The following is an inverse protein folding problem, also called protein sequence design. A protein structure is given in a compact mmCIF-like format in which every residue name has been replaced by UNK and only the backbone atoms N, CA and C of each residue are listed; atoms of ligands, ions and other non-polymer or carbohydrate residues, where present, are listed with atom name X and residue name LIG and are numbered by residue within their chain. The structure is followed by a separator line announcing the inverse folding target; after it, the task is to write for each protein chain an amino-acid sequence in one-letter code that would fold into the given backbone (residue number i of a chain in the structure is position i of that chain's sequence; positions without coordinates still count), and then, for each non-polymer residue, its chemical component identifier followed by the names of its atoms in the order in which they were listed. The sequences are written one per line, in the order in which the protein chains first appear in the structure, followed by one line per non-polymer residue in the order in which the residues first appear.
data_IF_867280702974
#
_entry.id   IF_867280702974
#
_cell.length_a   1.000
_cell.length_b   1.000
_cell.length_c   1.000
_cell.angle_alpha   90.00
_cell.angle_beta   90.00
_cell.angle_gamma   90.00
#
_symmetry.space_group_name_H-M   'P 1'
#
loop_
_entity.id
_entity.type
_entity.pdbx_description
1 polymer ?
#
# COMPACT_ATOMS: atom_id res chain seq x y z
N UNK A 1 25.19 63.23 -11.61
CA UNK A 1 25.08 62.03 -12.21
C UNK A 1 24.79 61.38 -10.67
N UNK A 2 25.26 61.36 -9.63
CA UNK A 2 24.54 60.59 -8.47
C UNK A 2 23.06 60.59 -8.48
N UNK A 3 22.52 61.52 -8.68
CA UNK A 3 20.89 61.29 -8.32
C UNK A 3 20.23 60.00 -9.03
N UNK A 4 20.55 60.34 -10.49
CA UNK A 4 20.29 58.80 -11.10
C UNK A 4 20.50 57.60 -10.75
N UNK A 5 21.75 57.36 -10.01
CA UNK A 5 22.36 56.22 -9.64
C UNK A 5 21.57 55.70 -8.02
N UNK A 6 20.86 56.70 -7.54
CA UNK A 6 20.57 56.46 -6.06
C UNK A 6 19.03 56.35 -6.70
N UNK A 7 18.02 56.59 -7.95
CA UNK A 7 16.78 56.33 -8.10
C UNK A 7 16.94 54.90 -8.70
N UNK A 8 18.07 54.46 -9.73
CA UNK A 8 18.08 53.45 -10.13
C UNK A 8 18.34 51.84 -9.13
N UNK A 9 19.10 52.40 -8.47
CA UNK A 9 19.11 51.53 -6.42
C UNK A 9 17.87 51.07 -6.13
N UNK A 10 17.27 52.50 -5.55
CA UNK A 10 15.94 52.27 -5.23
C UNK A 10 14.75 51.30 -6.17
N UNK A 11 14.99 51.53 -7.54
CA UNK A 11 13.96 50.80 -8.45
C UNK A 11 14.04 49.29 -7.86
N UNK A 12 15.43 49.46 -8.11
CA UNK A 12 16.30 47.74 -7.90
C UNK A 12 15.88 46.60 -6.79
N UNK A 13 16.16 47.84 -5.84
CA UNK A 13 15.83 47.17 -4.42
C UNK A 13 14.31 47.25 -4.28
N UNK A 14 13.61 47.98 -4.58
CA UNK A 14 11.93 48.02 -4.97
C UNK A 14 11.56 46.50 -5.77
N UNK A 15 12.16 45.87 -6.79
CA UNK A 15 11.82 45.62 -7.90
C UNK A 15 12.52 44.03 -6.99
N UNK A 16 13.70 43.83 -6.66
CA UNK A 16 14.46 42.76 -5.84
C UNK A 16 12.99 42.23 -4.28
N UNK A 17 12.50 43.50 -3.78
CA UNK A 17 11.60 43.24 -2.94
C UNK A 17 10.18 42.81 -3.77
N UNK A 18 9.54 42.89 -4.67
CA UNK A 18 8.39 42.63 -5.22
C UNK A 18 8.63 41.50 -5.84
N UNK A 19 9.84 40.79 -6.17
CA UNK A 19 10.13 39.50 -6.20
C UNK A 19 10.36 38.47 -5.19
N UNK A 20 10.60 38.70 -4.21
CA UNK A 20 10.72 38.26 -2.91
C UNK A 20 9.20 37.92 -2.29
N UNK A 21 8.56 38.86 -2.46
CA UNK A 21 7.03 39.07 -1.84
C UNK A 21 6.20 38.22 -2.62
N UNK A 22 6.28 38.10 -3.92
CA UNK A 22 5.41 37.12 -4.75
C UNK A 22 6.14 35.76 -4.77
N UNK A 23 7.52 35.39 -4.17
CA UNK A 23 7.75 34.39 -3.95
C UNK A 23 7.36 33.11 -2.97
N UNK A 24 7.16 34.73 -1.78
CA UNK A 24 6.65 34.16 -0.40
C UNK A 24 5.27 33.66 -0.68
N UNK A 25 4.54 34.68 -1.57
CA UNK A 25 3.09 34.66 -1.66
C UNK A 25 2.72 32.72 -2.87
N UNK A 26 3.66 32.75 -3.12
CA UNK A 26 3.78 31.56 -4.33
C UNK A 26 3.53 30.20 -3.55
N UNK A 27 4.76 30.56 -2.05
CA UNK A 27 5.38 29.41 -1.30
C UNK A 27 4.01 29.05 -0.84
N UNK A 28 3.46 29.95 0.15
CA UNK A 28 2.56 29.51 1.39
C UNK A 28 1.05 29.60 0.41
N UNK A 29 0.94 29.69 -1.59
CA UNK A 29 -0.16 29.49 -1.60
C UNK A 29 0.21 27.71 -2.24
N UNK A 30 0.84 27.27 -2.60
CA UNK A 30 1.83 26.05 -2.89
C UNK A 30 1.06 24.87 -1.48
N UNK A 31 1.97 26.00 -0.41
CA UNK A 31 1.39 25.12 0.75
C UNK A 31 0.75 24.55 1.10
N UNK A 32 -0.81 25.52 1.18
CA UNK A 32 -2.49 25.19 1.68
C UNK A 32 -2.90 24.74 0.93
N UNK A 33 -2.43 24.69 -1.10
CA UNK A 33 -3.13 24.25 -1.61
C UNK A 33 -2.84 22.21 -1.66
N UNK A 34 -1.81 22.12 -1.41
CA UNK A 34 -0.96 20.70 -1.01
C UNK A 34 -1.78 20.26 0.10
N UNK A 35 -1.76 20.76 1.54
CA UNK A 35 -2.36 20.51 2.60
C UNK A 35 -4.22 20.25 2.52
N UNK A 36 -4.62 21.29 1.48
CA UNK A 36 -6.26 20.89 1.57
C UNK A 36 -6.22 19.64 0.71
N UNK A 37 -5.74 19.25 -0.17
CA UNK A 37 -6.17 18.42 -0.87
C UNK A 37 -5.24 16.64 -0.25
N UNK A 38 -4.40 17.34 0.84
CA UNK A 38 -4.14 15.69 1.37
C UNK A 38 -5.41 15.63 2.33
N UNK A 39 -6.18 16.07 3.04
CA UNK A 39 -7.06 16.18 3.86
C UNK A 39 -8.57 15.22 2.80
N UNK A 40 -8.62 15.22 1.68
CA UNK A 40 -9.81 15.02 0.77
C UNK A 40 -9.36 13.23 1.09
N UNK A 41 -10.66 12.59 1.68
CA UNK A 41 -10.41 11.12 2.04
C UNK A 41 -9.80 10.76 3.36
N UNK A 42 -9.95 11.27 4.46
CA UNK A 42 -9.00 11.14 5.46
C UNK A 42 -10.44 11.35 6.03
N UNK A 43 -10.82 10.20 7.32
CA UNK A 43 -11.81 9.44 8.13
C UNK A 43 -11.03 9.39 9.40
N UNK A 44 -11.42 9.79 10.47
CA UNK A 44 -10.60 10.12 11.67
C UNK A 44 -11.63 8.73 12.57
N UNK A 45 -11.26 7.60 12.67
CA UNK A 45 -11.89 6.29 13.59
C UNK A 45 -11.59 6.36 15.32
N UNK A 46 -12.49 6.68 15.65
CA UNK A 46 -12.76 6.91 17.16
C UNK A 46 -11.70 5.41 17.61
N UNK A 47 -10.29 5.73 18.39
CA UNK A 47 -9.97 4.40 18.86
C UNK A 47 -10.72 3.80 19.61
N UNK A 48 -10.99 2.35 19.44
CA UNK A 48 -11.82 1.35 19.92
C UNK A 48 -11.90 0.78 21.28
N UNK A 49 -10.29 1.02 22.04
CA UNK A 49 -10.14 1.26 23.48
C UNK A 49 -9.55 2.03 24.17
N UNK A 50 -10.55 2.33 25.25
CA UNK A 50 -10.21 3.32 26.30
C UNK A 50 -8.70 2.86 26.88
N UNK A 51 -7.54 3.66 25.94
CA UNK A 51 -6.08 2.64 26.87
C UNK A 51 -5.00 2.31 26.09
N UNK A 52 -5.03 2.79 24.72
CA UNK A 52 -4.13 3.24 23.68
C UNK A 52 -3.90 4.36 23.43
N UNK A 53 -2.31 5.10 23.74
CA UNK A 53 -2.02 6.57 24.10
C UNK A 53 -1.82 7.05 22.63
N UNK A 54 -2.27 6.96 21.49
CA UNK A 54 -1.92 7.04 19.97
C UNK A 54 -3.16 7.03 19.28
N UNK A 55 -3.82 8.18 19.22
CA UNK A 55 -4.98 8.16 17.85
C UNK A 55 -4.19 8.22 16.77
N UNK A 56 -4.20 6.78 15.99
CA UNK A 56 -3.37 6.68 14.63
C UNK A 56 -4.58 7.42 13.69
N UNK A 57 -4.38 8.45 12.67
CA UNK A 57 -5.20 8.91 12.00
C UNK A 57 -4.97 7.87 10.35
N UNK A 58 -6.16 7.66 10.11
CA UNK A 58 -6.51 6.85 8.96
C UNK A 58 -7.06 7.50 7.72
N UNK A 59 -7.05 7.26 6.42
CA UNK A 59 -7.02 7.40 5.24
C UNK A 59 -7.64 6.60 4.19
N UNK A 60 -8.32 6.96 4.02
CA UNK A 60 -8.70 6.42 2.21
C UNK A 60 -7.57 6.63 1.19
N UNK A 61 -6.95 5.88 0.30
CA UNK A 61 -6.21 6.50 -1.00
C UNK A 61 -7.30 6.10 -2.20
N UNK A 62 -6.58 6.34 -2.85
CA UNK A 62 -7.38 6.34 -4.27
C UNK A 62 -8.49 4.89 -4.47
N UNK A 63 -9.32 4.99 -5.13
CA UNK A 63 -10.25 3.99 -5.31
C UNK A 63 -9.41 3.62 -6.57
N UNK A 64 -9.56 2.15 -7.14
CA UNK A 64 -8.37 1.12 -8.08
C UNK A 64 -9.62 0.65 -8.70
N UNK A 65 -10.06 0.35 -9.67
CA UNK A 65 -10.94 -0.26 -10.59
C UNK A 65 -10.32 -1.66 -10.75
N UNK A 66 -11.57 -2.94 -10.51
CA UNK A 66 -11.10 -4.30 -10.23
C UNK A 66 -11.29 -4.90 -11.88
N UNK A 67 -10.41 -5.01 -12.70
CA UNK A 67 -10.64 -5.32 -14.29
C UNK A 67 -11.53 -6.74 -14.45
N UNK A 68 -12.39 -6.55 -15.27
CA UNK A 68 -13.46 -7.55 -15.50
C UNK A 68 -14.38 -7.59 -14.52
N UNK A 69 -14.57 -6.51 -13.49
CA UNK A 69 -15.83 -6.50 -12.51
C UNK A 69 -16.07 -5.40 -12.69
N UNK A 70 -17.33 -5.12 -11.80
CA UNK A 70 -17.84 -3.45 -11.13
C UNK A 70 -17.58 -3.28 -9.61
N UNK A 71 -16.40 -4.12 -9.26
CA UNK A 71 -15.52 -3.94 -7.98
C UNK A 71 -14.96 -2.50 -7.94
N UNK A 72 -14.90 -1.57 -7.18
CA UNK A 72 -13.63 -0.78 -6.88
C UNK A 72 -12.95 -1.05 -5.32
N UNK A 73 -11.49 -0.85 -5.53
CA UNK A 73 -10.87 -1.30 -4.62
C UNK A 73 -10.38 0.41 -3.95
N UNK A 74 -9.93 0.04 -2.30
CA UNK A 74 -9.55 1.45 -1.46
C UNK A 74 -8.48 1.01 -0.86
N UNK A 75 -6.95 1.65 -0.78
CA UNK A 75 -6.41 1.14 0.36
C UNK A 75 -6.60 2.10 1.94
N UNK A 76 -6.82 1.49 3.05
CA UNK A 76 -6.41 2.47 4.18
C UNK A 76 -5.27 2.26 4.72
N UNK A 77 -4.41 3.79 4.81
CA UNK A 77 -3.41 3.84 4.84
C UNK A 77 -3.42 4.56 6.98
N UNK A 78 -2.44 4.15 7.32
CA UNK A 78 -2.45 5.18 8.84
C UNK A 78 -1.19 6.12 8.62
N UNK A 79 -1.63 7.59 8.74
CA UNK A 79 -1.00 8.35 8.91
C UNK A 79 -0.85 8.49 9.89
N UNK A 80 1.13 8.46 9.91
CA UNK A 80 2.28 9.03 11.01
C UNK A 80 2.15 10.59 10.87
N UNK A 81 1.76 11.26 12.02
CA UNK A 81 1.91 12.45 12.26
C UNK A 81 3.76 12.86 12.49
N UNK A 82 4.17 12.64 11.29
CA UNK A 82 5.96 12.83 10.87
C UNK A 82 6.00 13.73 10.04
N UNK A 83 6.52 14.47 10.71
CA UNK A 83 6.88 15.75 9.63
C UNK A 83 8.30 15.96 9.24
N UNK A 84 7.96 14.47 8.54
CA UNK A 84 9.84 14.57 7.67
C UNK A 84 9.30 14.73 6.12
N UNK A 85 9.82 15.58 5.67
CA UNK A 85 10.11 15.54 3.79
C UNK A 85 11.37 14.46 3.70
N UNK A 86 10.24 13.48 3.45
CA UNK A 86 10.58 12.49 2.24
C UNK A 86 10.30 12.20 1.15
N UNK A 87 11.46 13.27 0.58
CA UNK A 87 11.39 13.32 -1.03
C UNK A 87 11.64 11.73 -1.85
N UNK A 88 10.90 11.02 -1.93
CA UNK A 88 10.81 9.92 -2.41
C UNK A 88 9.49 8.53 -2.20
N UNK A 89 9.07 8.13 -3.74
CA UNK A 89 7.92 7.30 -3.67
C UNK A 89 6.59 7.39 -2.76
N UNK A 90 5.81 7.74 -3.79
CA UNK A 90 4.13 7.07 -3.37
C UNK A 90 4.60 5.29 -2.98
N UNK A 91 4.37 4.58 -1.44
CA UNK A 91 4.46 3.70 -1.71
C UNK A 91 4.97 3.12 -0.32
N UNK A 92 6.10 3.30 0.06
CA UNK A 92 7.42 2.83 0.97
C UNK A 92 7.26 3.03 2.70
N UNK A 93 6.26 3.56 3.28
CA UNK A 93 6.56 3.91 4.65
C UNK A 93 5.31 3.22 5.19
N UNK A 94 4.18 3.57 5.18
CA UNK A 94 3.23 3.23 5.96
C UNK A 94 2.46 2.09 4.93
N UNK A 95 2.21 1.10 5.86
CA UNK A 95 1.55 -0.02 4.44
C UNK A 95 0.38 0.03 5.34
N UNK A 96 -0.90 -0.21 3.59
CA UNK A 96 -2.23 -0.20 4.07
C UNK A 96 -2.35 -1.23 5.37
N UNK A 97 -3.51 -0.51 6.15
CA UNK A 97 -3.99 -1.29 7.31
C UNK A 97 -5.29 -2.45 6.56
N UNK A 98 -5.87 -1.75 5.79
CA UNK A 98 -6.70 -3.07 5.57
C UNK A 98 -7.75 -2.84 3.78
N UNK A 99 -8.34 -3.24 3.28
CA UNK A 99 -9.04 -2.55 1.61
C UNK A 99 -10.39 -2.78 2.03
N UNK A 100 -10.60 -1.81 1.10
CA UNK A 100 -12.38 -1.17 1.09
C UNK A 100 -12.97 -1.49 -0.08
N UNK A 101 -13.59 -2.39 -0.29
CA UNK A 101 -14.01 -2.86 -1.20
C UNK A 101 -15.79 -2.26 -1.55
N UNK A 102 -15.75 -1.59 -2.90
CA UNK A 102 -16.94 -1.10 -3.34
C UNK A 102 -17.56 -2.04 -4.01
N UNK A 103 -18.72 -2.65 -4.41
CA UNK A 103 -18.99 -3.91 -5.57
C UNK A 103 -20.71 -3.40 -5.76
N UNK A 104 -21.23 -3.85 -7.12
CA UNK A 104 -22.42 -4.11 -7.08
C UNK A 104 -23.04 -2.53 -7.36
N UNK A 105 -23.99 -2.10 -8.27
CA UNK A 105 -24.24 -0.79 -8.77
C UNK A 105 -24.71 0.32 -7.27
N UNK A 106 -25.04 -0.68 -6.46
CA UNK A 106 -25.11 0.23 -4.95
C UNK A 106 -24.26 0.56 -4.28
N UNK A 107 -22.91 0.36 -5.11
CA UNK A 107 -21.56 0.70 -4.44
C UNK A 107 -21.52 -0.19 -2.65
N UNK A 108 -22.06 -1.59 -2.29
CA UNK A 108 -22.09 -2.34 -1.22
C UNK A 108 -20.52 -2.12 -0.86
N UNK A 109 -20.21 -1.39 0.62
CA UNK A 109 -18.85 -1.22 0.95
C UNK A 109 -18.71 -2.51 1.92
N UNK A 110 -17.67 -2.80 1.88
CA UNK A 110 -16.88 -3.91 2.19
C UNK A 110 -15.41 -3.98 3.15
N UNK A 111 -15.00 -4.23 4.21
CA UNK A 111 -13.62 -4.17 4.72
C UNK A 111 -12.93 -5.80 4.75
N UNK A 112 -11.96 -5.76 3.87
CA UNK A 112 -11.12 -7.64 3.84
C UNK A 112 -10.97 -7.72 5.05
N UNK A 113 -10.14 -7.10 6.13
CA UNK A 113 -10.51 -7.63 7.49
C UNK A 113 -11.62 -6.75 8.55
N UNK A 114 -11.69 -7.85 9.22
CA UNK A 114 -13.04 -7.00 10.00
C UNK A 114 -12.29 -6.13 10.98
N UNK A 115 -11.23 -5.92 11.42
CA UNK A 115 -10.79 -5.01 11.97
C UNK A 115 -9.17 -4.51 11.57
N UNK A 116 -8.67 -3.09 11.61
CA UNK A 116 -7.69 -2.32 11.03
C UNK A 116 -6.52 -2.76 11.83
N UNK A 117 -6.13 -3.94 12.42
CA UNK A 117 -5.27 -4.17 13.20
C UNK A 117 -3.51 -4.79 11.86
N UNK A 118 -4.45 -5.43 11.23
CA UNK A 118 -3.12 -6.02 10.32
C UNK A 118 -2.24 -4.77 9.27
N UNK A 119 -1.22 -5.18 8.96
CA UNK A 119 -0.60 -4.18 7.97
C UNK A 119 -0.65 -5.26 7.06
N UNK A 120 -1.10 -4.74 5.66
CA UNK A 120 -0.87 -5.19 4.25
C UNK A 120 0.79 -4.95 3.53
N UNK A 121 1.10 -5.78 3.43
CA UNK A 121 2.79 -5.57 2.87
C UNK A 121 2.65 -5.58 1.20
N UNK A 122 1.88 -6.41 0.57
CA UNK A 122 1.06 -6.64 -1.07
C UNK A 122 -0.04 -6.88 -1.37
N UNK A 123 -0.81 -6.04 -2.15
CA UNK A 123 -2.12 -6.63 -3.29
C UNK A 123 -2.16 -7.07 -5.06
N UNK A 124 -2.10 -7.72 -5.15
CA UNK A 124 -1.75 -7.48 -6.33
C UNK A 124 -2.83 -8.45 -6.98
N UNK A 125 -3.81 -8.34 -8.08
CA UNK A 125 -4.65 -8.27 -9.09
C UNK A 125 -4.16 -9.74 -9.94
N UNK A 126 -4.57 -10.81 -9.42
CA UNK A 126 -4.39 -12.17 -10.38
C UNK A 126 -5.25 -12.54 -11.45
N UNK A 127 -4.49 -12.41 -12.53
CA UNK A 127 -5.12 -12.43 -13.87
C UNK A 127 -4.18 -13.74 -14.34
N UNK A 128 -4.58 -14.20 -15.26
CA UNK A 128 -4.06 -15.12 -16.56
C UNK A 128 -2.96 -14.66 -17.15
N UNK A 129 -2.88 -13.53 -17.70
CA UNK A 129 -2.28 -12.87 -18.39
C UNK A 129 -0.63 -12.56 -17.92
N UNK A 130 -0.98 -12.05 -16.45
CA UNK A 130 0.26 -11.98 -16.04
C UNK A 130 -0.39 -10.99 -14.58
N UNK A 131 0.52 -10.49 -14.19
CA UNK A 131 0.03 -9.76 -12.40
C UNK A 131 0.23 -7.96 -13.05
N UNK A 132 1.40 -7.61 -14.20
CA UNK A 132 1.47 -6.24 -14.84
C UNK A 132 0.85 -5.82 -15.86
N UNK A 133 0.00 -7.26 -16.69
CA UNK A 133 -0.67 -6.73 -17.69
C UNK A 133 -1.77 -6.19 -18.09
N UNK A 134 -2.12 -6.12 -16.63
CA UNK A 134 -4.03 -6.21 -16.59
C UNK A 134 -4.40 -4.36 -16.95
N UNK A 135 -3.32 -3.51 -16.59
CA UNK A 135 -4.07 -2.42 -16.76
C UNK A 135 -4.23 -1.85 -18.35
N UNK A 136 -3.15 -2.44 -19.13
CA UNK A 136 -3.37 -1.61 -20.47
C UNK A 136 -4.37 -2.42 -21.50
N UNK A 137 -4.66 -4.25 -21.00
CA UNK A 137 -5.68 -4.52 -21.93
C UNK A 137 -7.17 -4.68 -21.39
N UNK A 138 -7.89 -4.36 -22.20
CA UNK A 138 -9.25 -4.32 -21.80
C UNK A 138 -9.96 -5.39 -21.74
N UNK A 139 -9.17 -6.70 -22.50
CA UNK A 139 -10.40 -8.07 -21.51
C UNK A 139 -9.29 -8.80 -20.85
N UNK A 140 -8.30 -8.43 -19.92
CA UNK A 140 -7.74 -8.88 -18.54
C UNK A 140 -8.83 -9.31 -17.83
N UNK A 141 -9.24 -10.19 -17.05
CA UNK A 141 -9.75 -10.42 -16.28
C UNK A 141 -9.43 -10.60 -15.16
N UNK A 142 -9.76 -10.03 -13.84
CA UNK A 142 -9.22 -10.53 -12.39
C UNK A 142 -9.70 -11.49 -12.00
N UNK A 143 -9.07 -12.43 -11.33
CA UNK A 143 -9.66 -13.86 -10.89
C UNK A 143 -9.51 -13.88 -9.43
N UNK A 144 -8.51 -13.55 -8.79
CA UNK A 144 -8.15 -13.35 -7.12
C UNK A 144 -7.35 -12.08 -6.47
N UNK A 145 -7.48 -11.90 -5.78
CA UNK A 145 -6.15 -10.92 -4.88
C UNK A 145 -5.61 -11.69 -4.63
N UNK A 146 -4.45 -11.48 -4.53
CA UNK A 146 -2.93 -12.16 -3.60
C UNK A 146 -3.07 -11.00 -2.40
N UNK A 147 -2.33 -11.32 -1.64
CA UNK A 147 -2.26 -10.42 -0.56
C UNK A 147 -1.14 -11.09 0.78
N UNK A 148 -0.21 -10.13 1.01
CA UNK A 148 0.86 -10.41 1.78
C UNK A 148 0.53 -9.52 2.62
N UNK A 149 0.39 -10.25 4.33
CA UNK A 149 0.26 -9.06 5.13
C UNK A 149 0.24 -9.98 6.57
N UNK A 150 1.00 -8.78 7.91
CA UNK A 150 1.85 -9.31 9.26
C UNK A 150 0.53 -8.83 10.10
N UNK A 151 -0.06 -9.87 11.03
CA UNK A 151 -0.28 -9.90 11.91
C UNK A 151 0.42 -8.88 12.80
N UNK A 152 -0.52 -8.12 14.10
CA UNK A 152 -0.19 -7.09 15.13
C UNK A 152 0.73 -8.20 15.68
N UNK A 153 0.06 -9.12 16.12
CA UNK A 153 1.11 -10.46 17.17
C UNK A 153 2.72 -10.33 16.20
N UNK A 154 2.63 -10.47 15.01
CA UNK A 154 4.00 -10.82 14.66
C UNK A 154 5.26 -9.39 14.23
N UNK A 155 4.31 -8.33 14.92
CA UNK A 155 5.20 -6.72 14.57
C UNK A 155 5.68 -6.67 16.10
N UNK A 156 4.98 -7.18 17.12
CA UNK A 156 5.72 -7.56 18.76
C UNK A 156 6.66 -7.93 19.03
N UNK A 157 7.20 -8.92 18.59
CA UNK A 157 8.32 -9.17 18.35
C UNK A 157 9.49 -8.29 18.14
N UNK A 158 9.40 -7.25 18.74
CA UNK A 158 10.90 -6.65 18.74
C UNK A 158 12.33 -7.34 19.87
N UNK A 159 13.13 -7.51 19.83
CA UNK A 159 14.35 -7.80 19.94
C UNK A 159 15.53 -8.19 19.10
N UNK A 160 16.17 -6.92 18.97
CA UNK A 160 17.38 -6.73 17.93
C UNK A 160 17.30 -7.73 16.47
N UNK A 161 16.36 -8.37 16.11
CA UNK A 161 16.58 -9.30 15.05
C UNK A 161 15.26 -9.41 14.44
N UNK A 162 15.12 -8.04 13.30
CA UNK A 162 13.70 -7.98 12.48
C UNK A 162 13.85 -8.84 11.24
N UNK A 163 13.17 -10.09 11.65
CA UNK A 163 12.72 -11.20 10.81
C UNK A 163 11.33 -10.72 10.89
N UNK A 164 10.39 -9.81 10.53
CA UNK A 164 8.87 -10.18 10.27
C UNK A 164 8.42 -10.92 9.65
N UNK A 165 7.58 -11.97 10.15
CA UNK A 165 7.23 -12.68 9.43
C UNK A 165 5.67 -12.33 8.83
N UNK A 166 5.66 -12.77 7.32
CA UNK A 166 4.54 -12.58 6.58
C UNK A 166 3.28 -13.67 6.52
N UNK A 167 2.20 -13.21 6.14
CA UNK A 167 1.11 -14.06 5.76
C UNK A 167 0.93 -14.05 4.13
N UNK A 168 0.40 -15.00 3.45
CA UNK A 168 -0.30 -15.20 2.60
C UNK A 168 -1.45 -15.74 2.31
N UNK A 169 -2.31 -14.90 1.78
CA UNK A 169 -3.91 -15.44 1.64
C UNK A 169 -4.24 -14.95 -0.09
N UNK A 170 -5.16 -15.61 -0.34
CA UNK A 170 -6.10 -14.81 -1.48
C UNK A 170 -7.49 -14.81 -0.82
N UNK A 171 -7.96 -13.95 -1.45
CA UNK A 171 -9.33 -13.65 -1.60
C UNK A 171 -10.08 -13.16 -2.95
N UNK A 172 -11.31 -13.00 -2.73
CA UNK A 172 -12.21 -13.12 -3.94
C UNK A 172 -12.04 -11.59 -4.14
N UNK A 173 -12.13 -10.87 -5.50
CA UNK A 173 -12.19 -9.96 -5.97
C UNK A 173 -13.21 -8.71 -5.56
N UNK A 174 -14.23 -9.25 -4.79
CA UNK A 174 -14.95 -8.01 -3.87
C UNK A 174 -14.98 -8.32 -2.62
N UNK A 175 -13.68 -8.86 -2.03
CA UNK A 175 -13.22 -9.16 -0.91
C UNK A 175 -13.55 -10.11 -0.03
N UNK A 176 -14.25 -10.73 -0.44
CA UNK A 176 -15.03 -12.07 0.36
C UNK A 176 -14.17 -13.69 0.37
N UNK A 177 -13.99 -13.86 1.36
CA UNK A 177 -13.24 -15.06 1.23
C UNK A 177 -11.94 -15.31 1.72
N UNK A 178 -11.48 -14.45 2.10
CA UNK A 178 -10.11 -14.18 2.54
C UNK A 178 -9.80 -15.77 3.55
N UNK A 179 -8.89 -16.35 2.59
CA UNK A 179 -8.14 -17.99 3.11
C UNK A 179 -6.75 -17.39 3.60
N UNK A 180 -5.94 -17.82 4.69
CA UNK A 180 -4.53 -17.46 4.48
C UNK A 180 -4.29 -18.95 4.26
N UNK A 181 -3.01 -19.56 3.37
CA UNK A 181 -2.90 -20.16 2.71
C UNK A 181 -1.36 -20.29 3.19
N UNK A 182 0.35 -19.67 3.64
CA UNK A 182 0.78 -19.94 3.68
C UNK A 182 0.98 -18.86 5.05
N UNK A 183 1.91 -18.94 5.77
CA UNK A 183 2.11 -18.76 6.92
C UNK A 183 3.39 -18.42 7.55
N UNK A 184 3.72 -17.76 8.16
CA UNK A 184 4.76 -17.52 9.31
C UNK A 184 5.92 -17.69 7.72
N UNK A 185 5.94 -17.20 6.96
CA UNK A 185 6.65 -16.59 5.64
C UNK A 185 7.84 -15.55 5.69
N UNK A 186 9.00 -16.47 5.98
CA UNK A 186 9.92 -15.04 5.97
C UNK A 186 10.20 -13.98 4.79
N UNK A 187 9.96 -14.33 3.89
CA UNK A 187 9.99 -13.55 2.43
C UNK A 187 9.40 -13.81 1.08
N UNK A 188 8.92 -13.48 0.50
CA UNK A 188 8.37 -14.06 -0.92
C UNK A 188 9.26 -13.59 -2.01
N UNK A 189 9.79 -14.39 -2.78
CA UNK A 189 10.98 -14.32 -3.88
C UNK A 189 10.25 -14.15 -5.22
N UNK A 190 9.12 -14.90 -5.14
CA UNK A 190 7.89 -14.42 -6.64
C UNK A 190 7.08 -15.03 -6.30
N UNK A 191 6.36 -14.56 -6.92
CA UNK A 191 4.92 -15.26 -7.22
C UNK A 191 4.75 -15.08 -8.81
N UNK A 192 3.84 -16.10 -9.33
CA UNK A 192 3.35 -16.37 -11.07
C UNK A 192 1.71 -16.54 -11.08
N UNK A 193 0.52 -16.55 -11.67
CA UNK A 193 0.11 -17.27 -12.30
C UNK A 193 0.60 -18.44 -13.31
N UNK A 194 0.45 -20.02 -13.07
CA UNK A 194 0.91 -20.75 -14.21
C UNK A 194 0.34 -21.13 -15.63
N UNK A 195 -1.18 -20.92 -14.95
CA UNK A 195 -2.32 -21.39 -15.71
C UNK A 195 -3.60 -20.29 -15.79
N UNK A 196 -4.69 -20.27 -15.40
CA UNK A 196 -5.78 -19.41 -14.84
C UNK A 196 -6.08 -19.84 -14.23
N UNK A 197 -5.83 -20.43 -13.11
CA UNK A 197 -6.45 -21.49 -11.89
C UNK A 197 -5.46 -21.70 -10.95
N UNK A 198 -3.89 -21.75 -11.75
CA UNK A 198 -2.98 -22.11 -10.69
C UNK A 198 -1.89 -20.98 -10.15
N UNK A 199 -1.68 -20.60 -8.74
CA UNK A 199 -0.54 -19.89 -8.93
C UNK A 199 0.26 -20.79 -8.27
N UNK A 200 1.89 -20.09 -9.04
CA UNK A 200 3.08 -20.33 -8.11
C UNK A 200 3.03 -19.62 -7.20
N UNK A 201 4.16 -19.97 -5.61
CA UNK A 201 4.88 -19.13 -4.87
C UNK A 201 6.09 -19.41 -4.67
N UNK A 202 7.29 -19.09 -4.72
CA UNK A 202 8.36 -19.14 -4.44
C UNK A 202 8.38 -18.16 -3.41
N UNK A 203 8.89 -19.20 -1.77
CA UNK A 203 9.15 -18.05 -0.81
C UNK A 203 9.80 -18.64 -0.06
N UNK A 204 10.99 -17.80 0.82
CA UNK A 204 11.94 -18.40 2.17
C UNK A 204 11.12 -18.55 2.95
N UNK A 205 10.91 -20.07 4.29
CA UNK A 205 10.98 -20.28 4.98
C UNK A 205 12.05 -20.61 6.42
N UNK A 206 12.43 -19.26 7.08
CA UNK A 206 13.67 -19.62 8.26
C UNK A 206 14.80 -20.08 6.65
N UNK A 207 15.58 -21.22 7.22
CA UNK A 207 16.42 -21.41 6.16
C UNK A 207 16.30 -22.12 4.51
N UNK A 208 14.87 -22.96 4.53
CA UNK A 208 14.33 -22.94 3.49
C UNK A 208 13.53 -22.15 1.98
N UNK A 209 13.97 -22.71 0.67
CA UNK A 209 13.36 -22.09 -0.10
C UNK A 209 12.15 -23.07 -0.56
N UNK A 210 10.84 -22.90 -0.47
CA UNK A 210 9.88 -23.75 -0.67
C UNK A 210 9.09 -23.25 -2.36
N UNK A 211 8.39 -24.08 -2.40
CA UNK A 211 7.68 -23.82 -3.33
C UNK A 211 6.25 -23.86 -2.93
N UNK A 212 5.22 -23.10 -3.30
CA UNK A 212 4.04 -23.67 -3.17
C UNK A 212 2.67 -23.65 -4.22
N UNK A 213 2.21 -24.76 -4.11
CA UNK A 213 1.27 -24.40 -5.80
C UNK A 213 -0.75 -23.84 -5.30
N UNK A 214 -1.05 -23.28 -5.56
CA UNK A 214 -2.04 -22.71 -4.71
C UNK A 214 -3.48 -23.05 -6.50
N UNK A 215 -4.17 -23.51 -5.89
CA UNK A 215 -5.67 -23.35 -6.60
C UNK A 215 -6.42 -22.17 -5.94
N UNK A 216 -6.32 -20.80 -7.14
CA UNK A 216 -6.78 -19.42 -6.96
C UNK A 216 -8.61 -19.88 -6.94
N UNK A 217 -9.16 -20.78 -7.71
CA UNK A 217 -10.76 -21.20 -7.99
C UNK A 217 -11.34 -21.61 -6.72
N UNK A 218 -10.49 -22.68 -5.94
CA UNK A 218 -10.76 -23.19 -4.82
C UNK A 218 -10.35 -22.61 -3.59
N UNK A 219 -9.07 -21.47 -3.19
CA UNK A 219 -8.52 -21.05 -2.32
C UNK A 219 -8.40 -22.07 -1.25
N UNK A 220 -6.97 -22.91 -2.04
CA UNK A 220 -6.84 -23.79 -1.32
C UNK A 220 -5.08 -24.13 -2.01
N UNK A 221 -3.86 -24.81 -0.95
CA UNK A 221 -3.04 -24.75 -0.82
C UNK A 221 -2.73 -26.42 -1.55
N UNK A 222 -2.32 -26.68 -2.72
CA UNK A 222 -2.67 -27.93 -3.20
C UNK A 222 -1.25 -28.61 -3.05
N UNK A 223 -0.35 -27.86 -3.27
CA UNK A 223 1.63 -28.37 -2.62
C UNK A 223 2.11 -27.25 -2.07
N UNK A 224 3.09 -27.93 -0.97
CA UNK A 224 4.27 -27.27 -0.87
C UNK A 224 5.37 -28.37 -0.37
N UNK A 225 6.38 -28.13 -0.85
CA UNK A 225 7.83 -28.59 -1.37
C UNK A 225 9.02 -28.09 -1.01
N UNK A 226 9.68 -28.20 -0.18
CA UNK A 226 10.92 -27.85 -0.29
C UNK A 226 11.91 -28.04 -1.43
N UNK A 227 12.35 -26.96 -2.06
CA UNK A 227 12.82 -26.62 -3.06
C UNK A 227 14.40 -27.21 -2.82
N UNK A 228 15.23 -25.98 -2.20
CA UNK A 228 16.45 -26.12 -1.51
C UNK A 228 16.85 -25.47 -0.30
N UNK A 229 17.99 -25.76 0.78
CA UNK A 229 18.56 -25.18 1.39
C UNK A 229 19.45 -24.46 1.79
N UNK A 230 18.83 -22.82 1.97
CA UNK A 230 19.77 -21.63 1.93
C UNK A 230 21.15 -22.12 3.04
N UNK A 231 22.13 -22.48 2.00
CA UNK A 231 23.40 -22.49 3.19
C UNK A 231 23.87 -21.53 3.87
N UNK A 232 24.46 -21.40 5.20
CA UNK A 232 24.65 -20.43 5.95
C UNK A 232 26.11 -19.30 4.92
N UNK A 233 25.94 -18.37 5.10
CA UNK A 233 26.96 -17.43 4.85
C UNK A 233 28.09 -16.85 5.38
N UNK A 234 29.08 -17.27 5.27
CA UNK A 234 30.71 -17.84 6.31
C UNK A 234 31.18 -16.19 6.34
#
# INVERSE_FOLDING_TARGET
MEKLFFVVSRINSVLLLLILLVGLVSLIWMNVNNNAWQRRGAVEVPAADAGSAQSVMLSLGSLEDIPGTDVQMGRLLAQEKSGKFSSGHYGSGEGARNLLFLSGKDKQARWLFKEHKNRILDVTQLSEQGTDTCKADKNCVTRALYIEFVTEAAQTRQGNSRTTLSNIGLSKVDGTGLTVLLEEVGSVLSYRMEDADHLSVLYQKSAEIRQARISVVEMKLLSDREVIKVPGAV
#
